data_IF_355497571980
#
_entry.id   IF_355497571980
#
_cell.length_a   1.000
_cell.length_b   1.000
_cell.length_c   1.000
_cell.angle_alpha   90.00
_cell.angle_beta   90.00
_cell.angle_gamma   90.00
#
_symmetry.space_group_name_H-M   'P 1'
#
loop_
_entity.id
_entity.type
_entity.pdbx_description
1 polymer ?
#
# COMPACT_ATOMS: atom_id res chain seq x y z
N UNK A 1 2.76 6.09 43.18
CA UNK A 1 2.04 5.73 42.35
C UNK A 1 3.13 4.89 40.62
N UNK A 2 3.39 4.31 40.30
CA UNK A 2 3.47 4.08 38.61
C UNK A 2 3.01 4.94 37.63
N UNK A 3 3.74 5.21 36.65
CA UNK A 3 3.50 5.82 35.53
C UNK A 3 1.87 5.56 34.62
N UNK A 4 1.87 4.07 34.82
CA UNK A 4 1.26 3.07 33.99
C UNK A 4 -0.48 3.82 34.90
N UNK A 5 -0.57 3.63 35.73
CA UNK A 5 -1.82 4.18 36.92
C UNK A 5 -2.28 5.58 37.18
N UNK A 6 -0.74 6.57 36.76
CA UNK A 6 -1.29 7.78 36.76
C UNK A 6 -1.86 8.65 35.64
N UNK A 7 -1.48 7.77 34.46
CA UNK A 7 -2.45 8.24 33.14
C UNK A 7 -3.59 7.69 32.75
N UNK A 8 -4.58 8.38 32.13
CA UNK A 8 -5.96 8.26 31.57
C UNK A 8 -5.53 6.94 30.58
N UNK A 9 -6.57 6.16 30.52
CA UNK A 9 -6.89 5.41 29.19
C UNK A 9 -7.36 6.05 28.26
N UNK A 10 -6.40 6.01 26.92
CA UNK A 10 -7.31 6.79 26.01
C UNK A 10 -7.10 5.79 24.97
N UNK A 11 -7.99 6.44 23.77
CA UNK A 11 -8.25 5.63 22.55
C UNK A 11 -8.90 4.19 22.46
N UNK A 12 -8.99 3.36 21.74
CA UNK A 12 -9.91 2.49 21.05
C UNK A 12 -8.72 1.44 20.37
N UNK A 13 -8.84 0.39 19.77
CA UNK A 13 -8.07 -0.44 18.69
C UNK A 13 -8.99 -0.98 17.71
N UNK A 14 -8.68 -0.15 16.73
CA UNK A 14 -9.82 -0.47 15.47
C UNK A 14 -9.50 -1.73 14.67
N UNK A 15 -10.64 -2.21 14.35
CA UNK A 15 -10.99 -3.76 13.94
C UNK A 15 -10.42 -3.76 12.43
N UNK A 16 -10.50 -2.86 11.99
CA UNK A 16 -10.54 -2.65 10.24
C UNK A 16 -8.48 -1.97 10.07
N UNK A 17 -8.10 -1.93 11.03
CA UNK A 17 -6.85 -1.07 10.43
C UNK A 17 -5.98 -2.21 9.91
N UNK A 18 -6.21 -3.69 10.01
CA UNK A 18 -5.07 -4.32 9.17
C UNK A 18 -6.13 -5.06 7.94
N UNK A 19 -7.47 -4.52 7.52
CA UNK A 19 -8.00 -4.58 6.17
C UNK A 19 -7.42 -3.81 5.55
N UNK A 20 -6.75 -3.14 5.45
CA UNK A 20 -5.41 -1.82 4.40
C UNK A 20 -4.19 -2.28 4.20
N UNK A 21 -3.71 -2.66 3.21
CA UNK A 21 -2.07 -3.04 3.21
C UNK A 21 -1.42 -1.72 2.65
N UNK A 22 -0.19 -1.69 3.27
CA UNK A 22 0.20 -0.34 2.18
C UNK A 22 1.65 -1.12 1.60
N UNK A 23 1.67 -0.20 0.45
CA UNK A 23 2.48 -0.75 -0.89
C UNK A 23 3.48 -0.14 -1.04
N UNK A 24 4.85 0.15 -1.48
CA UNK A 24 5.88 1.01 -1.56
C UNK A 24 5.65 0.91 -2.87
N UNK A 25 6.72 1.77 -3.46
CA UNK A 25 7.08 1.72 -5.02
C UNK A 25 8.35 0.54 -5.29
N UNK A 26 9.03 0.82 -4.29
CA UNK A 26 10.01 -0.12 -4.46
C UNK A 26 9.92 -1.46 -4.53
N UNK A 27 8.67 -2.09 -3.84
CA UNK A 27 7.72 -3.41 -4.21
C UNK A 27 7.43 -3.51 -5.02
N UNK A 28 7.19 -2.42 -5.76
CA UNK A 28 6.38 -2.75 -7.63
C UNK A 28 7.26 -2.95 -8.55
N UNK A 29 8.57 -2.25 -8.08
CA UNK A 29 9.79 -1.93 -8.64
C UNK A 29 10.86 -3.33 -8.63
N UNK A 30 10.06 -4.57 -7.91
CA UNK A 30 10.83 -5.77 -7.89
C UNK A 30 9.95 -6.69 -8.70
N UNK A 31 9.02 -6.42 -8.69
CA UNK A 31 7.75 -7.16 -9.47
C UNK A 31 8.11 -7.32 -10.83
N UNK A 32 8.03 -8.51 -11.74
CA UNK A 32 8.66 -8.81 -12.80
C UNK A 32 7.18 -8.55 -13.66
N UNK A 33 5.65 -8.60 -13.39
CA UNK A 33 4.44 -8.28 -13.55
C UNK A 33 4.38 -6.58 -13.83
N UNK A 34 4.15 -6.24 -15.21
CA UNK A 34 3.33 -5.10 -15.70
C UNK A 34 2.16 -4.31 -15.14
N UNK A 35 1.07 -5.69 -15.03
CA UNK A 35 -0.60 -5.35 -14.59
C UNK A 35 -0.77 -6.04 -13.15
N UNK A 36 -0.66 -4.59 -12.23
CA UNK A 36 -0.81 -5.00 -10.55
C UNK A 36 -2.62 -5.15 -10.10
N UNK A 37 -2.89 -6.30 -9.93
CA UNK A 37 -3.69 -6.36 -8.83
C UNK A 37 -3.29 -6.51 -7.59
N UNK A 38 -4.54 -6.77 -6.30
CA UNK A 38 -5.13 -7.64 -5.31
C UNK A 38 -4.10 -8.63 -5.05
N UNK A 39 -4.65 -9.68 -6.42
CA UNK A 39 -4.39 -10.84 -6.25
C UNK A 39 -2.69 -11.22 -6.64
N UNK A 40 -2.38 -10.39 -7.40
CA UNK A 40 -0.69 -10.23 -7.80
C UNK A 40 0.45 -9.79 -6.64
N UNK A 41 -0.11 -9.08 -5.83
CA UNK A 41 0.31 -8.48 -4.64
C UNK A 41 0.54 -9.26 -3.41
N UNK A 42 -0.59 -10.27 -3.43
CA UNK A 42 -1.18 -11.16 -2.12
C UNK A 42 0.15 -12.64 -2.99
N UNK A 43 0.38 -12.85 -3.65
CA UNK A 43 0.94 -14.14 -4.43
C UNK A 43 2.15 -13.36 -4.59
N UNK A 44 2.82 -12.60 -4.27
CA UNK A 44 4.60 -12.23 -3.68
C UNK A 44 4.53 -11.87 -2.93
N UNK A 45 3.55 -11.69 -1.88
CA UNK A 45 3.60 -11.89 -0.49
C UNK A 45 3.81 -10.24 0.50
N UNK A 46 3.93 -9.36 -0.66
CA UNK A 46 4.39 -8.03 -1.10
C UNK A 46 3.17 -7.57 0.12
N UNK A 47 1.68 -7.86 0.28
CA UNK A 47 0.06 -7.87 0.48
C UNK A 47 0.11 -9.16 1.76
N UNK A 48 -0.52 -8.83 2.30
CA UNK A 48 -1.11 -9.72 3.95
C UNK A 48 -2.23 -10.54 3.46
N UNK A 49 -3.03 -12.02 3.17
CA UNK A 49 -3.63 -12.57 3.10
C UNK A 49 -4.78 -12.00 2.76
N UNK A 50 -5.41 -11.41 4.09
CA UNK A 50 -6.44 -11.28 4.48
C UNK A 50 -6.69 -9.51 4.48
N UNK A 51 -5.92 -8.99 3.46
CA UNK A 51 -5.76 -7.38 3.27
C UNK A 51 -6.76 -7.97 2.19
N UNK A 52 -7.81 -6.51 2.49
CA UNK A 52 -8.94 -6.19 1.28
C UNK A 52 -8.71 -5.23 0.49
N UNK A 53 -7.65 -4.44 0.64
CA UNK A 53 -7.53 -3.40 -0.25
C UNK A 53 -6.26 -2.88 -0.15
N UNK A 54 -5.84 -2.20 -0.97
CA UNK A 54 -4.24 -1.80 -1.18
C UNK A 54 -4.01 -0.58 -1.14
N UNK A 55 -2.80 0.52 -0.81
CA UNK A 55 -2.79 1.86 -0.71
C UNK A 55 -1.46 1.47 -1.31
N UNK A 56 -0.98 2.45 -2.11
CA UNK A 56 0.36 2.78 -2.85
C UNK A 56 0.66 3.92 -1.94
N UNK A 57 2.26 3.83 -1.57
CA UNK A 57 2.27 5.13 -0.91
C UNK A 57 3.59 5.74 -1.62
N UNK A 58 4.42 6.56 -1.87
CA UNK A 58 5.83 6.96 -2.04
C UNK A 58 6.74 7.16 -1.37
N UNK A 59 7.15 5.90 -1.52
CA UNK A 59 8.59 5.51 -1.04
C UNK A 59 9.18 4.67 -2.24
N UNK A 60 10.63 5.01 -2.35
CA UNK A 60 11.45 4.70 -3.21
C UNK A 60 11.37 5.57 -4.86
N UNK A 61 11.74 4.98 -5.87
CA UNK A 61 11.72 4.97 -7.07
C UNK A 61 11.22 4.13 -7.94
N UNK A 62 9.79 4.43 -8.78
CA UNK A 62 9.48 3.25 -9.98
C UNK A 62 10.44 3.89 -10.85
N UNK A 63 10.65 3.00 -11.97
CA UNK A 63 11.46 2.96 -13.14
C UNK A 63 10.88 2.67 -13.98
N UNK A 64 9.71 1.95 -13.86
CA UNK A 64 9.21 0.51 -15.17
C UNK A 64 7.85 1.05 -15.12
N UNK A 65 6.80 1.07 -16.39
CA UNK A 65 5.13 1.42 -16.89
C UNK A 65 4.66 0.44 -16.08
N UNK A 66 3.33 0.81 -15.10
CA UNK A 66 2.85 -0.02 -13.94
C UNK A 66 1.57 0.02 -14.45
N UNK A 67 0.67 -1.02 -14.50
CA UNK A 67 -0.88 -0.63 -14.56
C UNK A 67 -1.09 -0.98 -13.21
N UNK A 68 -1.86 -0.72 -12.60
CA UNK A 68 -2.58 -0.57 -11.79
C UNK A 68 -4.10 -0.79 -11.52
N UNK A 69 -4.62 -1.98 -11.15
CA UNK A 69 -5.56 -2.33 -11.16
C UNK A 69 -6.91 -2.13 -10.07
N UNK A 70 -7.91 -1.61 -9.64
CA UNK A 70 -8.42 -1.35 -8.32
C UNK A 70 -7.62 -0.82 -6.82
N UNK A 71 -6.30 0.00 -7.20
CA UNK A 71 -5.73 -0.02 -5.68
C UNK A 71 -5.87 1.67 -5.54
N UNK A 72 -5.58 1.80 -4.02
CA UNK A 72 -5.78 2.94 -3.75
C UNK A 72 -4.20 3.59 -3.89
N UNK A 73 -4.26 5.08 -4.63
CA UNK A 73 -2.22 5.34 -4.48
C UNK A 73 -2.89 7.36 -3.75
N UNK A 74 -2.03 7.13 -3.04
CA UNK A 74 -1.21 8.30 -2.24
C UNK A 74 -1.19 9.61 -3.64
N UNK A 75 -1.39 10.96 -3.39
CA UNK A 75 -0.87 11.72 -4.43
C UNK A 75 -0.14 11.75 -4.92
N UNK A 76 1.34 11.47 -3.95
CA UNK A 76 2.84 11.50 -4.26
C UNK A 76 2.93 10.48 -5.12
N UNK A 77 2.75 9.44 -4.81
CA UNK A 77 2.76 7.99 -5.78
C UNK A 77 1.68 7.85 -7.28
N UNK A 78 0.90 8.52 -7.15
CA UNK A 78 -0.18 8.70 -8.45
C UNK A 78 0.85 9.69 -9.31
N UNK A 79 1.67 10.83 -9.10
CA UNK A 79 2.09 11.79 -9.76
C UNK A 79 3.46 10.62 -10.54
N UNK A 80 4.46 10.33 -9.56
CA UNK A 80 5.55 9.57 -9.69
C UNK A 80 5.32 8.10 -10.56
N UNK A 81 4.10 7.76 -10.77
CA UNK A 81 3.59 6.47 -10.99
C UNK A 81 3.04 6.98 -12.94
N UNK A 82 2.26 8.07 -13.08
CA UNK A 82 2.49 8.46 -14.56
C UNK A 82 3.48 9.05 -14.93
N UNK A 83 4.61 9.88 -13.92
CA UNK A 83 6.04 10.33 -14.65
C UNK A 83 6.39 8.90 -15.10
N UNK A 84 6.91 7.53 -14.63
CA UNK A 84 7.16 6.80 -14.97
C UNK A 84 5.99 5.84 -16.26
N UNK A 85 5.20 6.54 -16.99
CA UNK A 85 4.10 6.25 -17.73
C UNK A 85 2.98 5.09 -17.50
N UNK A 86 3.03 4.83 -16.10
CA UNK A 86 2.07 3.62 -15.78
C UNK A 86 0.66 4.56 -15.79
N UNK A 87 -0.44 3.67 -15.77
CA UNK A 87 -2.13 3.87 -15.81
C UNK A 87 -2.81 3.34 -14.70
N UNK A 88 -3.85 4.10 -14.18
CA UNK A 88 -4.54 3.59 -13.25
C UNK A 88 -5.85 2.89 -14.02
N UNK A 89 -6.36 1.74 -13.65
CA UNK A 89 -7.73 1.45 -14.24
C UNK A 89 -8.51 1.67 -12.96
N UNK A 90 -9.40 2.49 -13.06
CA UNK A 90 -10.36 2.07 -11.76
C UNK A 90 -11.11 0.48 -11.73
#
# INVERSE_FOLDING_TARGET
MPLQRRLPKRGFVSLTSGDTAQVLLSDLDKLPVDDIDILVLKQAGIVHARAKTAKVILCGQLKRAVKLHGVLATQGARAAIEAAGGSFVE
#
